data_IF_307422338247
#
_entry.id   IF_307422338247
#
_cell.length_a   1.000
_cell.length_b   1.000
_cell.length_c   1.000
_cell.angle_alpha   90.00
_cell.angle_beta   90.00
_cell.angle_gamma   90.00
#
_symmetry.space_group_name_H-M   'P 1'
#
loop_
_entity.id
_entity.type
_entity.pdbx_description
1 polymer ?
#
# COMPACT_ATOMS: atom_id res chain seq x y z
N UNK A 1 -3.45 -39.15 12.01
CA UNK A 1 -4.14 -37.78 11.92
C UNK A 1 -3.66 -37.47 10.37
N UNK A 2 -4.46 -37.17 9.75
CA UNK A 2 -4.56 -36.09 8.00
C UNK A 2 -4.73 -34.96 8.90
N UNK A 3 -3.19 -33.95 8.14
CA UNK A 3 -3.74 -32.61 7.66
C UNK A 3 -4.20 -32.41 6.88
N UNK A 4 -5.73 -32.18 7.24
CA UNK A 4 -6.65 -31.58 5.91
C UNK A 4 -6.17 -30.35 5.30
N UNK A 5 -4.85 -30.09 4.33
CA UNK A 5 -4.28 -28.90 3.41
C UNK A 5 -5.60 -28.60 3.16
N UNK A 6 -6.16 -27.61 3.55
CA UNK A 6 -7.32 -26.63 3.40
C UNK A 6 -7.12 -25.59 1.91
N UNK A 7 -7.73 -26.31 1.05
CA UNK A 7 -7.13 -25.54 -0.53
C UNK A 7 -7.49 -24.44 -0.60
N UNK A 8 -5.87 -23.98 -1.12
CA UNK A 8 -5.49 -22.87 -1.58
C UNK A 8 -6.77 -22.16 -1.93
N UNK A 9 -7.37 -21.21 -1.28
CA UNK A 9 -8.47 -20.25 -1.42
C UNK A 9 -7.88 -19.04 -2.77
N UNK A 10 -8.24 -19.17 -3.98
CA UNK A 10 -7.89 -18.13 -4.94
C UNK A 10 -8.59 -17.06 -4.60
N UNK A 11 -8.12 -15.94 -4.54
CA UNK A 11 -9.09 -14.42 -3.98
C UNK A 11 -8.40 -13.71 -5.38
N UNK A 12 -9.76 -12.36 -5.51
CA UNK A 12 -8.98 -11.50 -6.75
C UNK A 12 -9.29 -9.85 -5.93
N UNK A 13 -8.45 -9.43 -5.92
CA UNK A 13 -8.17 -8.21 -5.31
C UNK A 13 -7.68 -7.16 -7.01
N UNK A 14 -8.20 -6.01 -6.67
CA UNK A 14 -8.05 -5.01 -7.13
C UNK A 14 -6.89 -4.30 -7.40
N UNK A 15 -6.10 -3.35 -7.94
CA UNK A 15 -4.74 -3.27 -8.31
C UNK A 15 -4.80 -1.73 -9.25
N UNK A 16 -3.51 -1.26 -8.58
CA UNK A 16 -3.17 0.11 -9.40
C UNK A 16 -1.34 -0.08 -9.64
N UNK A 17 -1.39 0.56 -10.70
CA UNK A 17 0.49 0.86 -10.80
C UNK A 17 0.65 2.19 -10.93
N UNK A 18 1.68 2.48 -10.14
CA UNK A 18 2.37 3.70 -9.41
C UNK A 18 3.79 3.84 -9.19
N UNK A 19 3.97 5.02 -10.06
CA UNK A 19 5.49 5.28 -10.31
C UNK A 19 6.42 5.56 -8.69
N UNK A 20 7.35 5.62 -8.78
CA UNK A 20 8.15 5.54 -7.35
C UNK A 20 7.20 7.25 -6.84
N UNK A 21 7.60 8.48 -7.27
CA UNK A 21 6.69 9.96 -6.53
C UNK A 21 5.12 9.50 -6.05
N UNK A 22 4.19 8.79 -6.66
CA UNK A 22 2.95 8.55 -6.04
C UNK A 22 3.25 7.43 -4.80
N UNK A 23 3.99 6.38 -5.29
CA UNK A 23 4.11 5.28 -4.18
C UNK A 23 4.90 5.76 -3.06
N UNK A 24 5.74 6.82 -3.11
CA UNK A 24 6.42 7.13 -2.19
C UNK A 24 4.93 8.39 -1.02
N UNK A 25 4.46 9.21 -2.02
CA UNK A 25 3.46 10.15 -1.59
C UNK A 25 2.37 9.22 -0.07
N UNK A 26 2.30 7.63 -1.22
CA UNK A 26 1.28 6.66 -0.18
C UNK A 26 1.44 6.60 0.92
N UNK A 27 3.08 6.02 0.70
CA UNK A 27 3.90 5.63 1.80
C UNK A 27 4.17 6.50 2.88
N UNK A 28 4.21 7.31 2.79
CA UNK A 28 4.60 8.84 3.25
C UNK A 28 3.60 9.15 4.02
N UNK A 29 2.28 9.24 3.91
CA UNK A 29 1.10 9.58 4.05
C UNK A 29 0.73 8.46 5.42
N UNK A 30 0.85 6.96 4.84
CA UNK A 30 0.84 5.91 5.75
C UNK A 30 1.12 6.31 6.99
N UNK A 31 3.16 6.50 7.15
CA UNK A 31 3.86 6.47 7.76
C UNK A 31 3.30 7.29 8.59
N UNK A 32 3.20 8.84 8.51
CA UNK A 32 2.63 9.67 9.30
C UNK A 32 1.76 9.94 9.99
N UNK A 33 0.36 9.18 9.14
CA UNK A 33 -1.28 8.80 10.04
C UNK A 33 -0.70 7.64 11.20
N UNK A 34 0.36 6.92 10.83
CA UNK A 34 0.48 5.67 11.60
C UNK A 34 1.46 5.62 12.84
N UNK A 35 2.07 6.95 12.93
CA UNK A 35 3.19 6.89 13.81
C UNK A 35 3.36 8.29 14.25
N UNK A 36 2.75 9.33 13.39
CA UNK A 36 2.88 10.97 13.57
C UNK A 36 3.94 11.57 13.46
N UNK A 37 4.80 10.78 12.26
CA UNK A 37 6.23 10.97 11.51
C UNK A 37 6.04 11.23 10.68
N UNK A 38 7.71 11.84 10.05
CA UNK A 38 8.28 11.87 8.47
C UNK A 38 9.37 10.40 8.39
N UNK A 39 9.81 9.74 7.27
CA UNK A 39 10.56 9.30 7.04
C UNK A 39 11.63 10.31 6.95
N UNK A 40 13.15 9.68 7.72
CA UNK A 40 14.34 10.01 7.36
C UNK A 40 14.61 9.89 5.50
N UNK A 41 15.70 11.32 5.61
CA UNK A 41 15.94 10.46 3.88
C UNK A 41 16.98 9.64 4.17
N UNK A 42 17.64 9.15 4.97
CA UNK A 42 18.41 7.96 5.01
C UNK A 42 17.37 6.61 4.65
N UNK A 43 16.24 6.35 5.48
CA UNK A 43 14.64 5.50 5.25
C UNK A 43 14.24 6.17 3.76
N UNK A 44 14.17 7.24 3.06
CA UNK A 44 13.74 7.99 1.78
C UNK A 44 14.74 6.76 1.19
N UNK A 45 16.15 6.75 0.93
CA UNK A 45 16.96 6.53 -0.11
C UNK A 45 16.91 4.79 0.05
N UNK A 46 16.98 4.61 1.48
CA UNK A 46 16.37 2.53 1.22
C UNK A 46 15.01 2.29 0.81
N UNK A 47 13.95 3.13 1.11
CA UNK A 47 12.76 2.78 0.36
C UNK A 47 12.95 2.97 -1.25
N UNK A 48 13.56 3.80 -1.83
CA UNK A 48 13.92 4.14 -3.50
C UNK A 48 14.21 2.56 -4.20
N UNK A 49 15.65 2.34 -3.09
CA UNK A 49 16.25 1.15 -3.32
C UNK A 49 15.81 -0.15 -3.54
N UNK A 50 14.72 0.11 -2.50
CA UNK A 50 13.68 -1.39 -2.40
C UNK A 50 12.60 -1.35 -3.62
N UNK A 51 12.20 0.02 -3.87
CA UNK A 51 10.68 0.47 -4.73
C UNK A 51 11.72 -0.35 -6.57
N UNK A 52 13.09 0.32 -6.52
CA UNK A 52 13.44 -0.41 -7.97
C UNK A 52 13.93 -1.62 -8.27
N UNK A 53 14.00 -2.00 -7.17
CA UNK A 53 14.12 -4.04 -7.17
C UNK A 53 12.88 -4.51 -7.41
N UNK A 54 11.81 -3.99 -6.83
CA UNK A 54 10.96 -4.91 -6.93
C UNK A 54 9.40 -3.66 -7.82
N UNK A 55 10.09 -2.72 -8.92
CA UNK A 55 9.14 -2.71 -9.63
C UNK A 55 8.89 -2.92 -11.13
N UNK A 56 8.37 -3.13 -11.74
CA UNK A 56 8.07 -3.75 -12.75
C UNK A 56 9.06 -2.99 -14.35
N UNK A 57 9.07 -3.61 -15.15
CA UNK A 57 10.35 -3.04 -16.43
C UNK A 57 9.72 -1.97 -16.57
N UNK A 58 8.54 -1.54 -16.59
CA UNK A 58 7.77 -0.43 -16.75
C UNK A 58 8.47 0.80 -15.94
N UNK A 59 8.65 0.79 -14.49
CA UNK A 59 8.90 1.49 -13.91
C UNK A 59 7.89 2.03 -12.59
N UNK A 60 6.64 0.56 -13.06
CA UNK A 60 5.54 1.05 -11.64
C UNK A 60 5.85 -0.01 -10.88
N UNK A 61 4.87 0.17 -9.80
CA UNK A 61 4.83 -0.69 -8.25
C UNK A 61 3.27 -1.05 -8.52
N UNK A 62 3.15 -2.50 -8.15
CA UNK A 62 1.28 -2.77 -7.83
C UNK A 62 0.96 -2.97 -6.75
N UNK A 63 0.19 -1.85 -6.31
CA UNK A 63 -0.31 -1.78 -5.24
C UNK A 63 -1.80 -2.28 -5.11
N UNK A 64 -2.58 -3.69 -4.12
CA UNK A 64 -3.37 -3.83 -4.29
C UNK A 64 -4.14 -3.40 -3.19
N UNK A 65 -5.36 -3.97 -3.19
CA UNK A 65 -6.33 -3.33 -2.09
C UNK A 65 -5.80 -3.59 -1.09
N UNK A 66 -5.59 -2.86 -0.03
CA UNK A 66 -5.15 -2.71 1.80
C UNK A 66 -3.36 -2.82 1.50
N UNK A 67 -2.65 -2.80 0.78
CA UNK A 67 -1.47 -2.85 0.98
C UNK A 67 -0.61 -1.30 1.61
N UNK A 68 -1.40 -0.81 1.89
CA UNK A 68 -1.32 0.45 2.55
C UNK A 68 -2.27 0.71 3.53
N UNK A 69 -2.28 1.57 4.42
CA UNK A 69 -3.14 2.13 5.71
C UNK A 69 -3.15 2.91 6.28
N UNK A 70 -3.52 3.73 7.28
CA UNK A 70 -2.90 4.65 7.91
C UNK A 70 -4.06 4.78 9.46
N UNK A 71 -4.14 5.81 10.07
CA UNK A 71 -4.90 5.91 11.14
C UNK A 71 -5.69 7.46 11.03
N UNK A 72 -6.92 7.37 11.34
CA UNK A 72 -7.99 8.29 11.75
C UNK A 72 -7.15 9.34 13.05
N UNK A 73 -7.31 10.25 12.86
CA UNK A 73 -6.97 11.39 14.02
C UNK A 73 -5.22 11.07 14.50
N UNK A 74 -5.34 11.43 15.77
CA UNK A 74 -3.70 10.95 16.74
C UNK A 74 -3.36 9.67 16.57
N UNK A 75 -1.73 9.40 15.98
CA UNK A 75 -1.73 7.86 16.12
C UNK A 75 -1.69 7.41 17.54
N UNK A 76 -1.88 7.84 18.35
CA UNK A 76 -1.25 7.52 19.59
C UNK A 76 -2.76 6.90 20.37
N UNK A 77 -2.70 5.27 20.62
CA UNK A 77 -3.53 4.57 20.68
C UNK A 77 -4.40 4.09 19.72
N UNK A 78 -3.81 4.40 18.65
CA UNK A 78 -4.75 4.14 17.33
C UNK A 78 -4.97 2.39 16.92
N UNK A 79 -4.80 1.99 17.32
CA UNK A 79 -4.53 0.11 17.74
C UNK A 79 -5.81 0.15 18.28
N UNK A 80 -5.58 0.53 19.54
CA UNK A 80 -6.66 0.09 20.97
C UNK A 80 -7.71 0.60 20.79
N UNK A 81 -8.22 2.07 20.12
CA UNK A 81 -8.96 2.57 19.83
C UNK A 81 -9.59 2.25 18.39
N UNK A 82 -9.53 1.26 17.32
CA UNK A 82 -9.62 0.78 16.19
C UNK A 82 -9.95 1.93 15.28
N UNK A 83 -8.92 3.05 15.50
CA UNK A 83 -8.79 3.79 14.49
C UNK A 83 -7.69 3.36 13.13
N UNK A 84 -7.15 2.45 12.89
CA UNK A 84 -6.42 2.11 11.74
C UNK A 84 -7.31 1.72 11.04
N UNK A 85 -6.55 2.39 9.78
CA UNK A 85 -7.38 2.40 8.90
C UNK A 85 -6.99 1.47 7.57
N UNK A 86 -7.04 0.65 6.25
CA UNK A 86 -6.43 0.08 5.29
C UNK A 86 -7.06 0.82 4.22
N UNK A 87 -6.57 1.09 3.49
CA UNK A 87 -6.81 1.66 2.18
C UNK A 87 -7.38 1.17 0.75
N UNK A 88 -8.51 1.10 0.21
CA UNK A 88 -9.08 0.52 -1.22
C UNK A 88 -7.89 1.13 -2.16
N UNK A 89 -7.82 0.56 -3.08
CA UNK A 89 -7.51 1.28 -4.17
C UNK A 89 -8.31 2.61 -5.05
N UNK A 90 -9.18 2.49 -4.31
CA UNK A 90 -10.43 3.56 -4.67
C UNK A 90 -9.73 4.88 -4.23
N UNK A 91 -9.29 4.48 -2.65
CA UNK A 91 -9.12 5.88 -1.85
C UNK A 91 -7.56 5.90 -2.82
N UNK A 92 -6.87 5.20 -2.36
CA UNK A 92 -5.56 5.72 -3.03
C UNK A 92 -5.67 6.23 -4.18
N UNK A 93 -6.52 6.07 -5.09
CA UNK A 93 -6.33 6.92 -6.94
C UNK A 93 -7.15 8.26 -6.37
N UNK A 94 -8.50 8.35 -5.33
CA UNK A 94 -8.66 9.56 -4.98
C UNK A 94 -7.40 10.78 -4.08
N UNK A 95 -6.87 10.23 -3.58
CA UNK A 95 -5.47 10.68 -2.66
C UNK A 95 -4.53 11.28 -3.63
N UNK A 96 -4.08 10.69 -4.80
CA UNK A 96 -3.64 10.90 -5.42
C UNK A 96 -4.04 11.78 -6.79
N UNK A 97 -5.17 11.93 -7.42
CA UNK A 97 -5.95 12.37 -7.97
C UNK A 97 -5.53 13.96 -7.44
N UNK A 98 -6.35 13.85 -6.14
CA UNK A 98 -5.86 15.60 -4.95
C UNK A 98 -4.61 16.22 -5.36
N UNK A 99 -3.55 15.45 -5.34
CA UNK A 99 -2.97 16.31 -5.44
C UNK A 99 -1.55 15.83 -7.03
N UNK A 100 -2.82 15.44 -7.88
CA UNK A 100 -2.57 15.53 -9.08
C UNK A 100 -0.92 14.30 -9.73
N UNK A 101 -1.02 13.33 -9.10
CA UNK A 101 0.00 12.67 -9.20
C UNK A 101 -0.52 11.19 -9.84
N UNK A 102 0.04 10.77 -10.63
CA UNK A 102 0.37 9.58 -11.95
C UNK A 102 -0.27 8.31 -11.10
N UNK A 103 -1.55 7.74 -11.67
CA UNK A 103 -1.47 6.47 -11.79
C UNK A 103 -2.15 5.38 -12.35
N UNK A 104 -1.93 4.57 -12.82
CA UNK A 104 -2.42 3.67 -13.98
C UNK A 104 -3.36 2.48 -13.42
N UNK A 105 -4.24 1.90 -13.95
CA UNK A 105 -5.27 0.78 -12.93
C UNK A 105 -4.06 -0.48 -13.77
N UNK A 106 -4.19 -1.15 -12.92
CA UNK A 106 -3.19 -1.97 -12.87
C UNK A 106 -4.33 -3.53 -13.07
N UNK A 107 -5.67 -3.28 -12.77
CA UNK A 107 -6.57 -4.83 -13.21
C UNK A 107 -6.58 -5.47 -12.09
N UNK A 108 -7.53 -6.60 -12.18
CA UNK A 108 -7.17 -7.67 -10.98
C UNK A 108 -6.23 -8.65 -10.73
N UNK A 109 -5.55 -8.72 -9.51
CA UNK A 109 -4.96 -9.64 -9.40
C UNK A 109 -5.48 -10.78 -8.41
N UNK A 110 -5.04 -11.73 -9.50
CA UNK A 110 -5.43 -13.42 -8.23
C UNK A 110 -4.41 -13.70 -7.67
N UNK A 111 -4.48 -13.91 -6.39
CA UNK A 111 -3.22 -14.22 -5.60
C UNK A 111 -3.95 -15.23 -4.40
N UNK A 112 -2.98 -16.44 -3.75
CA UNK A 112 -3.72 -17.52 -3.32
C UNK A 112 -3.53 -16.93 -1.99
N UNK A 113 -4.53 -17.11 -1.34
CA UNK A 113 -4.65 -16.93 0.12
C UNK A 113 -4.15 -17.90 1.00
N UNK A 114 -3.12 -18.10 2.03
CA UNK A 114 -2.84 -19.25 2.76
C UNK A 114 -3.26 -19.12 4.17
#
# INVERSE_FOLDING_TARGET
MSLLMRKPIEMTANSILVPWESWWFLEEKSFQERCGKSHSEYSKKKLRSNFNQFADSDGFKQLKDYDLGGAVGEPKNSWEEHRWTSWSCKDMKEMLDEVGLPWKDGGSVNYISV
#
